data_IF_427678509840
#
_entry.id   IF_427678509840
#
_cell.length_a   1.000
_cell.length_b   1.000
_cell.length_c   1.000
_cell.angle_alpha   90.00
_cell.angle_beta   90.00
_cell.angle_gamma   90.00
#
_symmetry.space_group_name_H-M   'P 1'
#
loop_
_entity.id
_entity.type
_entity.pdbx_description
1 polymer ?
#
# COMPACT_ATOMS: atom_id res chain seq x y z
N UNK A 1 6.72 -3.03 -28.09
CA UNK A 1 7.94 -3.12 -27.06
C UNK A 1 8.10 -1.56 -26.02
N UNK A 2 7.62 -0.81 -26.30
CA UNK A 2 7.08 0.37 -25.44
C UNK A 2 6.59 0.00 -24.11
N UNK A 3 5.31 -0.40 -24.47
CA UNK A 3 3.75 -0.79 -23.96
C UNK A 3 4.29 -1.87 -22.75
N UNK A 4 5.05 -2.71 -22.80
CA UNK A 4 5.47 -3.99 -22.10
C UNK A 4 6.64 -3.47 -21.25
N UNK A 5 7.64 -2.39 -21.51
CA UNK A 5 8.37 -1.93 -20.77
C UNK A 5 7.70 -1.07 -19.51
N UNK A 6 6.81 -0.04 -19.50
CA UNK A 6 5.66 0.87 -18.66
C UNK A 6 5.48 0.26 -17.64
N UNK A 7 4.13 -1.18 -18.07
CA UNK A 7 3.64 -2.26 -17.40
C UNK A 7 4.80 -2.89 -16.45
N UNK A 8 6.17 -3.56 -17.08
CA UNK A 8 6.90 -4.23 -16.32
C UNK A 8 7.49 -3.17 -15.05
N UNK A 9 7.45 -2.07 -15.24
CA UNK A 9 7.96 -0.68 -14.18
C UNK A 9 6.94 -0.35 -13.31
N UNK A 10 5.16 -0.73 -13.60
CA UNK A 10 4.37 -0.74 -12.81
C UNK A 10 4.18 -1.91 -11.86
N UNK A 11 4.48 -2.53 -12.41
CA UNK A 11 4.41 -3.98 -11.14
C UNK A 11 5.98 -4.12 -10.11
N UNK A 12 6.82 -3.59 -11.00
CA UNK A 12 8.16 -2.99 -9.95
C UNK A 12 8.00 -2.25 -8.45
N UNK A 13 6.82 -1.29 -9.03
CA UNK A 13 6.90 0.16 -8.30
C UNK A 13 5.72 -0.67 -7.02
N UNK A 14 5.12 -1.48 -7.53
CA UNK A 14 4.38 -2.34 -6.76
C UNK A 14 4.73 -3.00 -5.19
N UNK A 15 5.66 -4.01 -5.84
CA UNK A 15 6.68 -4.05 -4.59
C UNK A 15 7.28 -3.66 -3.97
N UNK A 16 8.22 -2.51 -4.84
CA UNK A 16 8.58 -1.24 -4.02
C UNK A 16 8.09 -0.52 -3.00
N UNK A 17 7.00 -0.04 -3.27
CA UNK A 17 6.02 0.53 -2.21
C UNK A 17 5.26 -0.14 -1.36
N UNK A 18 4.92 -1.68 -1.44
CA UNK A 18 4.32 -1.94 -0.19
C UNK A 18 5.40 -2.72 0.81
N UNK A 19 6.63 -2.72 0.14
CA UNK A 19 7.66 -3.37 1.36
C UNK A 19 8.10 -2.22 2.26
N UNK A 20 8.36 -0.96 1.44
CA UNK A 20 8.56 -0.20 1.81
C UNK A 20 7.88 0.78 3.45
N UNK A 21 6.29 0.59 2.60
CA UNK A 21 5.24 1.34 3.26
C UNK A 21 5.30 -0.04 4.61
N UNK A 22 5.02 -1.31 4.34
CA UNK A 22 5.07 -2.15 5.62
C UNK A 22 6.31 -2.46 6.41
N UNK A 23 7.19 -2.85 6.01
CA UNK A 23 8.23 -1.92 6.73
C UNK A 23 8.50 -1.35 7.61
N UNK A 24 8.07 0.47 6.80
CA UNK A 24 8.35 1.50 8.04
C UNK A 24 7.15 1.17 8.55
N UNK A 25 6.06 0.77 8.61
CA UNK A 25 5.00 0.56 9.82
C UNK A 25 5.42 -0.45 10.94
N UNK A 26 6.35 -1.54 10.66
CA UNK A 26 7.20 -2.46 11.88
C UNK A 26 8.10 -2.00 12.35
N UNK A 27 9.00 -1.30 11.30
CA UNK A 27 9.94 -0.53 12.50
C UNK A 27 9.45 0.69 13.14
N UNK A 28 8.42 1.34 12.79
CA UNK A 28 7.96 2.25 13.88
C UNK A 28 7.31 1.36 14.81
N UNK A 29 6.36 0.59 14.28
CA UNK A 29 5.39 -0.17 15.33
C UNK A 29 6.94 -1.09 16.62
N UNK A 30 7.65 -1.68 16.18
CA UNK A 30 8.81 -1.86 17.40
C UNK A 30 9.23 -0.98 18.23
N UNK A 31 9.71 0.61 17.55
CA UNK A 31 9.75 1.57 18.61
C UNK A 31 8.98 1.72 19.45
N UNK A 32 7.37 2.56 18.83
CA UNK A 32 6.32 2.39 19.71
C UNK A 32 5.96 1.76 20.41
N UNK A 33 6.21 0.31 20.18
CA UNK A 33 5.96 -0.26 20.95
C UNK A 33 6.20 -0.22 23.00
N UNK A 34 7.39 0.08 23.22
CA UNK A 34 8.05 0.82 24.34
C UNK A 34 6.98 1.97 25.27
N UNK A 35 6.27 2.51 24.28
CA UNK A 35 5.86 3.51 24.99
C UNK A 35 4.40 3.43 24.85
N UNK A 36 3.54 3.13 23.76
CA UNK A 36 2.07 2.47 23.84
C UNK A 36 2.26 0.96 22.82
N UNK A 37 2.02 0.44 23.41
CA UNK A 37 1.90 -1.30 22.88
C UNK A 37 0.63 -1.60 21.64
N UNK A 38 -0.37 -0.81 22.19
CA UNK A 38 -2.00 -0.96 21.34
C UNK A 38 -1.54 -0.27 19.87
N UNK A 39 -0.77 0.78 19.84
CA UNK A 39 -0.18 1.09 18.46
C UNK A 39 0.87 0.58 17.76
N UNK A 40 1.57 -0.49 18.39
CA UNK A 40 2.57 -1.50 17.84
C UNK A 40 1.79 -2.31 17.37
N UNK A 41 0.66 -2.60 17.88
CA UNK A 41 0.14 -3.93 17.31
C UNK A 41 -0.83 -3.58 15.80
N UNK A 42 -1.29 -2.37 16.24
CA UNK A 42 -1.99 -2.00 14.63
C UNK A 42 -0.69 -1.17 13.80
N UNK A 43 0.12 -1.18 14.21
CA UNK A 43 1.58 -1.20 12.96
C UNK A 43 1.54 -2.26 12.40
N UNK A 44 1.64 -3.27 13.23
CA UNK A 44 1.66 -4.99 12.77
C UNK A 44 0.43 -5.14 11.65
N UNK A 45 -0.21 -5.26 12.32
CA UNK A 45 -2.37 -5.28 11.27
C UNK A 45 -1.50 -4.17 10.27
N UNK A 46 -1.71 -2.51 10.27
CA UNK A 46 -1.24 -2.79 9.00
C UNK A 46 -0.21 -2.52 8.43
N UNK A 47 0.37 -3.24 8.51
CA UNK A 47 2.09 -4.22 8.03
C UNK A 47 1.27 -4.64 6.45
N UNK A 48 0.42 -5.87 7.51
CA UNK A 48 -0.23 -7.06 7.03
C UNK A 48 -0.84 -6.63 5.73
N UNK A 49 -2.20 -5.57 5.72
CA UNK A 49 -2.89 -5.52 4.76
C UNK A 49 -2.01 -4.15 3.58
N UNK A 50 -0.83 -4.12 3.83
CA UNK A 50 -0.30 -3.08 2.48
C UNK A 50 0.47 -4.31 1.23
N UNK A 51 0.48 -5.93 1.97
CA UNK A 51 0.71 -7.58 1.63
C UNK A 51 -1.23 -7.26 -0.13
N UNK A 52 -2.57 -7.19 0.95
CA UNK A 52 -3.47 -6.91 0.14
C UNK A 52 -3.48 -5.77 -0.73
N UNK A 53 -3.18 -4.87 -0.26
CA UNK A 53 -2.94 -3.06 -1.07
C UNK A 53 -2.30 -3.75 -2.39
N UNK A 54 -1.39 -4.49 -2.12
CA UNK A 54 -0.51 -4.95 -3.69
C UNK A 54 -0.94 -5.32 -4.63
N UNK A 55 -2.10 -6.31 -3.89
CA UNK A 55 -2.62 -7.46 -4.82
C UNK A 55 -3.53 -6.95 -5.59
N UNK A 56 -4.82 -5.77 -4.53
CA UNK A 56 -5.24 -4.87 -5.39
C UNK A 56 -4.70 -4.64 -6.61
N UNK A 57 -3.69 -3.59 -6.61
CA UNK A 57 -3.10 -3.26 -7.49
C UNK A 57 -2.79 -3.59 -8.94
N UNK A 58 -2.37 -5.31 -8.59
CA UNK A 58 -1.76 -5.88 -9.61
C UNK A 58 -2.89 -6.40 -10.52
N UNK A 59 -4.29 -6.64 -9.62
CA UNK A 59 -5.72 -6.59 -10.32
C UNK A 59 -5.94 -5.75 -11.11
N UNK A 60 -5.93 -4.42 -10.59
CA UNK A 60 -6.38 -3.16 -11.11
C UNK A 60 -5.69 -3.08 -12.42
N UNK A 61 -4.36 -3.10 -12.43
CA UNK A 61 -3.23 -3.15 -13.29
C UNK A 61 -4.03 -3.98 -14.29
N UNK A 62 -3.73 -4.83 -14.43
CA UNK A 62 -4.31 -6.52 -14.85
C UNK A 62 -5.63 -5.67 -15.39
N UNK A 63 -6.51 -5.56 -15.22
CA UNK A 63 -8.19 -4.69 -15.07
C UNK A 63 -7.91 -3.68 -16.32
N UNK A 64 -7.04 -3.01 -16.54
CA UNK A 64 -6.33 -1.61 -17.27
C UNK A 64 -5.69 -2.43 -18.32
N UNK A 65 -4.67 -3.00 -18.27
CA UNK A 65 -4.22 -3.98 -19.82
C UNK A 65 -5.18 -4.46 -20.80
N UNK A 66 -6.34 -5.37 -19.98
CA UNK A 66 -7.05 -5.55 -20.65
C UNK A 66 -8.36 -4.22 -21.72
N UNK A 67 -7.99 -3.40 -21.18
CA UNK A 67 -9.14 -2.12 -21.22
C UNK A 67 -8.01 -1.94 -22.51
N UNK A 68 -6.95 -1.42 -22.33
CA UNK A 68 -5.87 -1.08 -23.02
C UNK A 68 -5.54 -2.06 -24.42
N UNK A 69 -5.74 -3.20 -24.39
CA UNK A 69 -5.52 -4.31 -25.49
C UNK A 69 -7.20 -4.16 -26.36
N UNK A 70 -7.95 -3.35 -26.21
CA UNK A 70 -9.52 -3.32 -26.45
C UNK A 70 -10.41 -4.40 -26.45
N UNK A 71 -10.40 -4.60 -24.90
CA UNK A 71 -11.87 -5.63 -24.49
C UNK A 71 -12.87 -4.84 -24.32
N UNK A 72 -13.96 -4.81 -24.95
CA UNK A 72 -15.22 -4.60 -24.59
C UNK A 72 -16.38 -5.02 -23.57
N UNK A 73 -15.55 -5.82 -22.57
CA UNK A 73 -16.18 -6.38 -22.05
C UNK A 73 -16.47 -5.69 -20.54
N UNK A 74 -17.61 -5.14 -20.10
CA UNK A 74 -18.31 -3.86 -19.42
C UNK A 74 -17.51 -4.07 -18.09
N UNK A 75 -17.10 -4.92 -17.56
CA UNK A 75 -16.64 -5.51 -16.30
C UNK A 75 -15.14 -5.32 -16.22
N UNK A 76 -14.37 -4.88 -16.77
CA UNK A 76 -12.99 -4.21 -16.44
C UNK A 76 -12.82 -2.84 -15.99
N UNK A 77 -13.55 -2.05 -16.56
CA UNK A 77 -13.69 -0.66 -15.75
C UNK A 77 -14.03 -0.86 -14.26
N UNK A 78 -15.15 -1.42 -13.90
CA UNK A 78 -15.73 -1.50 -12.91
C UNK A 78 -14.76 -2.36 -11.92
N UNK A 79 -14.16 -3.26 -12.51
CA UNK A 79 -13.05 -3.99 -11.42
C UNK A 79 -12.50 -3.38 -11.07
N UNK A 80 -11.38 -2.67 -12.30
CA UNK A 80 -10.28 -1.67 -11.79
C UNK A 80 -10.80 -0.34 -10.79
N UNK A 81 -12.01 0.05 -10.86
CA UNK A 81 -12.35 1.34 -9.70
C UNK A 81 -12.27 0.66 -8.55
N UNK A 82 -13.05 -0.52 -8.41
CA UNK A 82 -13.05 -1.26 -6.88
C UNK A 82 -11.76 -1.57 -6.27
N UNK A 83 -10.97 -2.09 -7.38
CA UNK A 83 -9.56 -2.33 -6.55
C UNK A 83 -8.87 -1.33 -6.93
N UNK A 84 -9.03 -0.25 -6.92
CA UNK A 84 -8.53 1.57 -6.78
C UNK A 84 -8.77 2.11 -5.60
N UNK A 85 -10.49 1.60 -5.46
CA UNK A 85 -10.62 1.98 -4.29
C UNK A 85 -10.34 2.02 -2.80
N UNK A 86 -9.90 0.22 -2.86
CA UNK A 86 -9.43 -0.33 -1.62
C UNK A 86 -7.84 -0.21 -1.95
N UNK A 87 -7.06 -0.37 -2.80
CA UNK A 87 -5.72 -0.17 -2.79
C UNK A 87 -5.33 1.29 -1.77
N UNK A 88 -5.57 2.54 -2.31
CA UNK A 88 -5.76 3.70 -2.44
C UNK A 88 -6.39 4.13 -0.44
N UNK A 89 -7.13 3.36 -0.76
CA UNK A 89 -7.93 3.36 0.97
C UNK A 89 -6.54 2.62 2.36
N UNK A 90 -6.23 1.29 1.99
CA UNK A 90 -5.03 0.47 2.50
C UNK A 90 -3.69 1.25 2.62
N UNK A 91 -3.24 1.63 1.48
CA UNK A 91 -2.21 3.07 1.46
C UNK A 91 -2.29 3.94 2.34
N UNK A 92 -3.64 4.86 2.56
CA UNK A 92 -3.65 5.71 3.31
C UNK A 92 -3.61 5.50 4.81
N UNK A 93 -3.91 4.45 4.44
CA UNK A 93 -4.22 4.31 5.83
C UNK A 93 -2.90 4.19 6.70
N UNK A 94 -2.14 3.03 6.12
CA UNK A 94 -0.28 3.04 6.02
C UNK A 94 0.21 4.33 6.21
N UNK A 95 0.27 5.42 5.41
CA UNK A 95 0.80 6.25 5.09
C UNK A 95 0.87 6.96 6.40
N UNK A 96 -0.70 7.55 7.04
CA UNK A 96 -1.36 8.03 7.94
C UNK A 96 -0.80 7.58 9.50
N UNK A 97 -1.10 5.64 9.64
CA UNK A 97 -0.19 5.60 10.55
C UNK A 97 1.74 5.48 10.71
N UNK A 98 2.81 5.97 9.80
CA UNK A 98 4.05 5.94 9.69
C UNK A 98 3.93 7.69 10.20
N UNK A 99 2.91 8.53 9.83
CA UNK A 99 3.01 9.90 10.13
C UNK A 99 2.56 9.94 11.68
N UNK A 100 1.71 9.59 11.94
CA UNK A 100 1.45 9.93 13.62
C UNK A 100 1.93 9.19 13.96
N UNK A 101 2.65 7.78 13.94
CA UNK A 101 3.50 7.41 15.28
C UNK A 101 4.86 8.28 15.10
N UNK A 102 5.35 8.54 13.80
CA UNK A 102 6.76 9.21 13.75
C UNK A 102 6.59 10.54 14.54
N UNK A 103 5.73 11.70 14.38
CA UNK A 103 5.46 12.67 15.01
C UNK A 103 5.41 12.11 16.48
N UNK A 104 4.74 11.31 16.94
CA UNK A 104 4.62 10.51 18.76
C UNK A 104 6.03 10.36 18.84
N UNK A 105 6.85 9.87 18.08
CA UNK A 105 7.72 9.42 18.70
C UNK A 105 8.76 10.56 19.11
N UNK A 106 9.16 11.64 17.90
CA UNK A 106 9.94 12.57 17.81
C UNK A 106 9.21 13.49 18.92
N UNK A 107 8.27 13.62 19.29
CA UNK A 107 7.90 14.76 20.80
C UNK A 107 8.31 14.12 21.93
N UNK A 108 8.34 12.64 21.60
CA UNK A 108 8.22 11.76 23.32
C UNK A 108 10.02 10.99 23.23
N UNK A 109 10.67 11.59 22.30
CA UNK A 109 12.45 11.69 22.31
C UNK A 109 12.69 13.11 22.54
N UNK A 110 12.22 13.94 22.30
CA UNK A 110 12.45 15.48 23.07
C UNK A 110 12.38 15.73 24.41
N UNK A 111 12.34 14.84 25.24
CA UNK A 111 11.75 14.74 26.91
C UNK A 111 13.00 13.78 27.16
#
# INVERSE_FOLDING_TARGET
MILGIILGVDYLFIILYASTISLSCLLLARKISMVFPHAANLGIFIAKIQIIAALCDATENFALIQLLLGSDHPHWPVIALWMALIKFSLIGIGILYIIITSLTLLITSSK
#
